data_IF_815434487001
#
_entry.id   IF_815434487001
#
_cell.length_a   1.000
_cell.length_b   1.000
_cell.length_c   1.000
_cell.angle_alpha   90.00
_cell.angle_beta   90.00
_cell.angle_gamma   90.00
#
_symmetry.space_group_name_H-M   'P 1'
#
loop_
_entity.id
_entity.type
_entity.pdbx_description
1 polymer ?
#
# COMPACT_ATOMS: atom_id res chain seq x y z
N UNK A 1 -13.49 7.10 24.90
CA UNK A 1 -11.86 8.01 24.34
C UNK A 1 -11.65 7.23 23.03
N UNK A 2 -11.30 7.89 21.91
CA UNK A 2 -10.59 7.07 20.87
C UNK A 2 -9.03 7.45 21.48
N UNK A 3 -8.27 5.84 20.91
CA UNK A 3 -7.12 6.14 21.29
C UNK A 3 -6.39 6.29 20.10
N UNK A 4 -4.95 7.01 20.15
CA UNK A 4 -4.33 7.40 19.46
C UNK A 4 -3.20 6.04 18.90
N UNK A 5 -3.25 5.96 17.35
CA UNK A 5 -2.60 5.19 16.88
C UNK A 5 -1.81 5.72 16.16
N UNK A 6 0.36 5.16 16.08
CA UNK A 6 1.01 5.86 15.57
C UNK A 6 1.02 5.06 14.64
N UNK A 7 1.04 3.67 14.33
CA UNK A 7 1.18 2.49 13.58
C UNK A 7 -0.35 1.57 13.19
N UNK A 8 -0.56 1.09 12.13
CA UNK A 8 -1.45 0.47 11.68
C UNK A 8 -1.75 -0.56 12.26
N UNK A 9 -2.61 -1.22 12.82
CA UNK A 9 -3.41 -2.52 13.44
C UNK A 9 -2.77 -3.91 13.14
N UNK A 10 -2.78 -3.91 12.24
CA UNK A 10 -2.39 -5.22 11.24
C UNK A 10 -1.19 -4.82 10.01
N UNK A 11 -0.28 -5.60 10.05
CA UNK A 11 0.64 -5.17 8.44
C UNK A 11 0.26 -4.88 7.47
N UNK A 12 0.69 -4.11 6.99
CA UNK A 12 0.56 -2.76 5.50
C UNK A 12 1.87 -2.23 5.27
N UNK A 13 2.30 -2.60 4.42
CA UNK A 13 3.60 -2.45 3.56
C UNK A 13 3.22 -0.78 3.22
N UNK A 14 4.54 -0.07 3.63
CA UNK A 14 4.27 1.61 3.45
C UNK A 14 3.55 2.10 4.24
N UNK A 15 3.12 1.82 5.28
CA UNK A 15 2.52 1.94 6.79
C UNK A 15 3.65 3.35 7.09
N UNK A 16 3.03 4.98 7.06
CA UNK A 16 3.51 6.21 7.09
C UNK A 16 4.10 6.55 8.70
N UNK A 17 4.21 5.45 10.04
CA UNK A 17 4.25 5.30 11.02
C UNK A 17 5.21 6.30 10.87
N UNK A 18 6.48 6.09 10.57
CA UNK A 18 7.96 7.06 10.86
C UNK A 18 7.64 8.38 10.91
N UNK A 19 6.46 8.51 10.13
CA UNK A 19 6.04 10.20 9.62
C UNK A 19 4.97 10.11 10.87
N UNK A 20 4.44 9.56 11.19
CA UNK A 20 3.13 10.01 12.03
C UNK A 20 3.65 11.12 13.08
N UNK A 21 4.42 11.23 14.00
CA UNK A 21 4.75 12.55 14.41
C UNK A 21 4.83 13.76 14.42
N UNK A 22 5.41 13.68 12.60
CA UNK A 22 5.91 14.85 11.70
C UNK A 22 4.67 15.21 11.26
N UNK A 23 3.89 13.93 10.80
CA UNK A 23 2.95 14.58 10.15
C UNK A 23 1.33 14.98 11.15
N UNK A 24 1.50 14.84 12.30
CA UNK A 24 0.89 15.74 13.55
C UNK A 24 1.15 17.14 13.65
N UNK A 25 2.17 17.39 13.42
CA UNK A 25 2.97 18.80 13.36
C UNK A 25 2.49 19.47 12.41
N UNK A 26 2.34 19.02 10.86
CA UNK A 26 2.04 19.52 9.75
C UNK A 26 0.45 20.06 9.91
N UNK A 27 -0.69 19.11 10.51
CA UNK A 27 -2.07 18.99 10.71
C UNK A 27 -2.35 19.93 12.03
N UNK A 28 -1.28 20.44 12.60
CA UNK A 28 -1.85 21.82 13.46
C UNK A 28 -2.03 23.16 12.74
N UNK A 29 -1.70 23.08 11.11
CA UNK A 29 -1.32 24.23 10.66
C UNK A 29 -2.83 24.53 9.78
N UNK A 30 -3.85 23.55 10.40
CA UNK A 30 -4.91 23.26 9.74
C UNK A 30 -5.95 23.43 10.42
N UNK A 31 -7.12 24.60 10.20
CA UNK A 31 -8.31 24.51 11.58
C UNK A 31 -8.92 23.21 11.45
N UNK A 32 -9.63 22.94 12.60
CA UNK A 32 -10.12 21.82 13.26
C UNK A 32 -11.43 22.23 12.40
N UNK A 33 -12.54 21.10 11.84
CA UNK A 33 -13.64 21.18 10.84
C UNK A 33 -13.13 21.73 8.87
N UNK A 34 -11.39 21.49 9.19
CA UNK A 34 -11.45 21.14 7.66
C UNK A 34 -11.57 20.11 6.93
N UNK A 35 -11.79 20.22 5.66
CA UNK A 35 -12.06 18.43 4.88
C UNK A 35 -10.91 18.25 4.18
N UNK A 36 -10.48 16.75 4.98
CA UNK A 36 -8.91 16.22 4.42
C UNK A 36 -9.78 15.06 3.71
N UNK A 37 -9.00 14.80 2.69
CA UNK A 37 -9.19 13.54 1.74
C UNK A 37 -7.70 12.60 1.36
N UNK A 38 -7.99 11.50 1.92
CA UNK A 38 -6.78 10.96 1.90
C UNK A 38 -7.07 9.35 0.69
N UNK A 39 -6.72 9.76 -0.70
CA UNK A 39 -6.53 9.38 -1.84
C UNK A 39 -6.33 8.22 -2.09
N UNK A 40 -4.64 7.85 -1.21
CA UNK A 40 -4.45 6.90 -0.96
C UNK A 40 -4.58 5.60 0.12
N UNK A 41 -5.41 5.63 0.79
CA UNK A 41 -5.78 5.73 1.81
C UNK A 41 -4.88 4.44 2.70
N UNK A 42 -4.71 3.12 2.11
CA UNK A 42 -3.90 2.10 2.66
C UNK A 42 -4.27 1.45 3.90
N UNK A 43 -3.49 1.82 4.71
CA UNK A 43 -3.86 1.12 6.17
C UNK A 43 -5.37 1.98 6.93
N UNK A 44 -4.92 3.29 6.41
CA UNK A 44 -6.02 4.14 7.23
C UNK A 44 -5.13 5.11 8.45
N UNK A 45 -4.16 4.92 8.09
CA UNK A 45 -2.75 5.29 9.53
C UNK A 45 -3.21 6.81 9.41
N UNK A 46 -2.89 7.35 8.04
CA UNK A 46 -2.96 9.15 8.09
C UNK A 46 -4.62 9.77 8.47
N UNK A 47 -5.68 8.65 7.96
CA UNK A 47 -6.90 9.33 7.92
C UNK A 47 -7.38 9.06 10.09
N UNK A 48 -6.66 8.19 10.49
CA UNK A 48 -6.92 7.73 11.97
C UNK A 48 -6.39 9.23 12.58
N UNK A 49 -5.10 9.49 11.90
CA UNK A 49 -4.29 10.20 12.84
C UNK A 49 -5.19 11.84 12.50
N UNK A 50 -5.32 12.16 11.16
CA UNK A 50 -6.23 12.75 10.68
C UNK A 50 -7.39 13.41 11.78
N UNK A 51 -8.67 12.49 12.38
CA UNK A 51 -9.50 12.83 12.40
C UNK A 51 -9.18 12.72 13.97
N UNK A 52 -8.07 11.96 14.86
CA UNK A 52 -8.08 12.01 16.22
C UNK A 52 -7.80 13.36 16.60
N UNK A 53 -6.45 14.18 15.90
CA UNK A 53 -6.69 15.17 16.13
C UNK A 53 -7.45 16.83 15.40
N UNK A 54 -8.61 16.55 14.76
CA UNK A 54 -9.25 17.23 14.03
C UNK A 54 -10.87 16.50 14.09
N UNK A 55 -11.09 16.53 15.60
CA UNK A 55 -12.46 15.59 15.89
C UNK A 55 -13.65 16.20 14.81
N UNK A 56 -13.54 17.71 14.81
CA UNK A 56 -14.88 18.59 13.48
C UNK A 56 -14.36 18.57 12.20
N UNK A 57 -13.16 17.95 11.87
CA UNK A 57 -12.82 17.91 10.27
C UNK A 57 -13.87 16.68 9.80
N UNK A 58 -14.20 16.42 8.48
CA UNK A 58 -14.52 15.50 7.73
C UNK A 58 -13.42 14.93 6.91
N UNK A 59 -13.27 13.74 7.29
CA UNK A 59 -11.47 12.96 6.75
C UNK A 59 -12.57 11.48 5.85
N UNK A 60 -12.10 11.39 4.61
CA UNK A 60 -12.30 10.68 3.78
C UNK A 60 -11.17 9.68 3.78
N UNK A 61 -11.76 8.35 4.05
CA UNK A 61 -10.67 7.53 3.63
C UNK A 61 -10.94 6.54 2.28
N UNK A 62 -9.75 6.69 1.76
CA UNK A 62 -10.48 5.82 0.41
C UNK A 62 -9.55 4.60 0.51
N UNK A 63 -10.74 3.57 1.30
CA UNK A 63 -9.81 2.21 1.40
C UNK A 63 -9.77 1.30 -0.19
N UNK A 64 -8.98 2.06 -0.84
CA UNK A 64 -8.84 0.77 -2.30
C UNK A 64 -8.59 -0.29 -1.99
N UNK A 65 -7.23 -0.58 -1.18
CA UNK A 65 -6.96 -2.33 -0.48
C UNK A 65 -7.63 -2.78 0.58
N UNK A 66 -9.26 -2.50 0.17
CA UNK A 66 -9.71 -3.22 1.11
C UNK A 66 -9.60 -3.81 3.08
N UNK A 67 -8.51 -2.51 3.12
CA UNK A 67 -7.68 -2.83 4.71
C UNK A 67 -8.80 -3.15 5.67
N UNK A 68 -10.30 -2.61 6.04
CA UNK A 68 -11.51 -2.32 6.40
C UNK A 68 -11.88 -3.62 6.74
N UNK A 69 -11.94 -4.73 5.31
CA UNK A 69 -12.32 -6.07 5.28
C UNK A 69 -11.36 -6.99 6.07
N UNK A 70 -10.17 -6.43 6.04
CA UNK A 70 -8.96 -7.19 7.02
C UNK A 70 -9.48 -7.35 8.47
N UNK A 71 -9.43 -5.91 8.81
CA UNK A 71 -9.54 -5.77 9.72
C UNK A 71 -10.96 -6.50 10.76
N UNK A 72 -11.93 -6.62 10.03
CA UNK A 72 -13.63 -7.10 10.38
C UNK A 72 -13.21 -8.44 10.84
N UNK A 73 -11.96 -9.41 9.78
CA UNK A 73 -11.62 -10.64 10.05
C UNK A 73 -10.42 -10.96 11.25
N UNK A 74 -10.58 -10.10 12.24
CA UNK A 74 -8.94 -9.65 12.80
C UNK A 74 -9.27 -11.33 14.02
N UNK A 75 -10.91 -11.61 14.63
CA UNK A 75 -11.02 -12.40 15.22
C UNK A 75 -10.74 -13.74 14.55
N UNK A 76 -10.82 -14.43 13.28
CA UNK A 76 -10.77 -15.39 12.99
C UNK A 76 -9.00 -15.51 12.49
N UNK A 77 -8.35 -14.32 11.81
CA UNK A 77 -7.00 -14.47 12.25
C UNK A 77 -6.32 -14.77 12.90
N UNK A 78 -6.98 -14.33 14.54
CA UNK A 78 -5.79 -14.77 15.39
C UNK A 78 -6.40 -16.38 16.09
N UNK A 79 -8.00 -16.55 15.85
CA UNK A 79 -8.01 -18.04 15.93
C UNK A 79 -7.04 -18.66 14.95
N UNK A 80 -6.55 -18.70 13.60
CA UNK A 80 -5.91 -19.24 12.76
C UNK A 80 -4.61 -19.33 13.27
N UNK A 81 -4.25 -17.86 13.68
CA UNK A 81 -2.90 -17.64 14.46
C UNK A 81 -2.56 -18.78 16.19
N UNK A 82 -3.59 -18.88 16.79
CA UNK A 82 -4.04 -19.92 17.61
C UNK A 82 -3.85 -20.69 17.76
N UNK A 83 -4.49 -21.39 16.90
CA UNK A 83 -4.32 -22.92 16.06
C UNK A 83 -3.24 -23.21 15.52
N UNK A 84 -2.29 -22.58 15.17
CA UNK A 84 -1.25 -22.51 14.51
C UNK A 84 -0.13 -22.91 15.41
N UNK A 85 -0.17 -21.88 16.86
CA UNK A 85 0.69 -21.30 17.71
C UNK A 85 0.36 -23.24 18.61
N UNK A 86 -0.49 -24.09 18.77
CA UNK A 86 -0.73 -24.66 19.55
C UNK A 86 0.07 -25.92 18.69
N UNK A 87 -0.39 -25.88 17.72
CA UNK A 87 0.21 -27.51 16.96
C UNK A 87 1.33 -26.60 16.62
N UNK A 88 2.45 -25.82 16.57
CA UNK A 88 4.01 -25.66 16.80
C UNK A 88 4.43 -26.30 18.16
N UNK A 89 3.59 -25.52 19.21
CA UNK A 89 4.11 -25.97 20.64
C UNK A 89 5.86 -25.51 20.81
N UNK A 90 5.94 -26.64 21.61
CA UNK A 90 7.38 -26.54 21.61
C UNK A 90 8.38 -27.19 21.06
N UNK A 91 7.91 -27.82 19.67
CA UNK A 91 8.60 -28.65 18.77
C UNK A 91 9.71 -27.84 18.01
N UNK A 92 9.35 -26.66 17.50
CA UNK A 92 10.19 -25.73 16.77
C UNK A 92 10.05 -24.57 17.36
N UNK A 93 12.01 -24.02 18.09
CA UNK A 93 11.72 -22.80 18.89
C UNK A 93 11.88 -21.63 17.85
N UNK A 94 11.29 -20.72 18.65
CA UNK A 94 11.42 -19.29 17.60
C UNK A 94 12.42 -19.07 16.34
N UNK A 95 11.92 -18.33 15.08
CA UNK A 95 12.66 -17.76 14.22
C UNK A 95 13.39 -19.08 13.51
N UNK A 96 12.88 -20.74 13.69
CA UNK A 96 13.48 -21.65 12.83
C UNK A 96 12.63 -22.03 12.13
N UNK A 97 13.09 -22.73 10.88
CA UNK A 97 12.03 -23.26 10.08
C UNK A 97 10.91 -24.57 10.19
N UNK A 98 10.05 -24.97 9.85
CA UNK A 98 8.81 -25.46 10.21
C UNK A 98 8.90 -26.16 9.16
N UNK A 99 9.31 -27.92 9.22
CA UNK A 99 9.25 -28.86 8.09
C UNK A 99 8.44 -29.96 7.77
N UNK A 100 8.20 -31.04 7.11
CA UNK A 100 7.57 -32.05 7.61
C UNK A 100 6.52 -32.82 7.57
N UNK A 101 5.81 -33.05 8.25
CA UNK A 101 4.50 -33.55 8.31
C UNK A 101 3.64 -32.00 9.43
N UNK A 102 4.63 -31.69 10.41
CA UNK A 102 3.74 -30.26 10.91
C UNK A 102 3.77 -29.19 9.82
N UNK A 103 4.57 -29.00 9.16
CA UNK A 103 4.01 -28.15 8.08
C UNK A 103 3.00 -28.28 7.18
N UNK A 104 2.55 -29.91 6.53
CA UNK A 104 1.28 -29.76 6.08
C UNK A 104 0.25 -29.78 6.73
N UNK A 105 0.33 -30.01 7.84
CA UNK A 105 -0.96 -30.00 8.96
C UNK A 105 -1.35 -28.14 8.94
N UNK A 106 -0.48 -27.72 9.19
CA UNK A 106 -0.50 -26.18 8.85
C UNK A 106 -1.07 -25.47 7.97
N UNK A 107 -0.68 -26.20 6.57
CA UNK A 107 -1.53 -25.69 5.32
C UNK A 107 -2.86 -26.26 5.11
N UNK A 108 -2.90 -27.60 5.72
CA UNK A 108 -4.27 -28.11 5.74
C UNK A 108 -5.07 -27.52 6.58
N UNK A 109 -4.88 -26.76 7.84
CA UNK A 109 -5.70 -25.66 8.68
C UNK A 109 -5.49 -24.51 8.16
N UNK A 110 -5.11 -23.82 7.37
CA UNK A 110 -5.15 -22.69 6.31
C UNK A 110 -6.75 -22.77 5.03
N UNK A 111 -6.51 -24.34 4.77
CA UNK A 111 -6.98 -24.39 3.45
C UNK A 111 -8.56 -24.87 4.29
N UNK A 112 -8.12 -25.42 5.46
CA UNK A 112 -9.72 -25.51 6.20
C UNK A 112 -10.48 -24.05 6.30
N UNK A 113 -9.52 -23.29 6.77
CA UNK A 113 -10.69 -21.85 7.40
C UNK A 113 -10.91 -21.22 6.16
N UNK A 114 -9.84 -21.37 4.58
CA UNK A 114 -10.28 -20.50 3.91
C UNK A 114 -11.49 -20.97 2.80
N UNK A 115 -11.86 -22.31 3.62
CA UNK A 115 -13.46 -22.96 3.10
C UNK A 115 -14.26 -22.68 4.05
N UNK A 116 -14.38 -23.26 5.16
CA UNK A 116 -14.62 -22.58 6.56
C UNK A 116 -15.20 -21.34 6.43
N UNK A 117 -14.51 -20.52 6.45
CA UNK A 117 -14.87 -18.67 6.07
C UNK A 117 -14.86 -17.95 5.14
N UNK A 118 -14.45 -18.98 4.23
CA UNK A 118 -14.31 -18.53 2.72
C UNK A 118 -13.33 -16.98 2.74
N UNK A 119 -12.40 -16.77 3.38
CA UNK A 119 -11.39 -15.94 3.50
C UNK A 119 -10.22 -15.91 4.76
N UNK A 120 -8.73 -15.67 3.75
CA UNK A 120 -7.92 -15.56 4.79
C UNK A 120 -7.22 -14.29 4.60
N UNK A 121 -6.57 -13.72 6.04
CA UNK A 121 -5.71 -12.80 5.69
C UNK A 121 -4.40 -13.46 5.57
N UNK A 122 -3.93 -13.61 4.48
CA UNK A 122 -2.74 -14.17 3.96
C UNK A 122 -1.46 -13.20 4.44
N UNK A 123 -1.66 -11.96 4.19
CA UNK A 123 -0.66 -11.09 4.40
C UNK A 123 -0.65 -10.77 5.96
N UNK A 124 -1.43 -10.67 6.61
CA UNK A 124 -1.13 -11.46 8.15
C UNK A 124 -0.53 -12.09 8.24
N UNK A 125 -0.96 -13.78 8.27
CA UNK A 125 -0.65 -14.68 8.30
C UNK A 125 0.96 -14.98 7.76
N UNK A 126 1.19 -14.88 6.35
CA UNK A 126 2.63 -14.43 6.05
C UNK A 126 3.68 -14.07 6.86
N UNK A 127 3.30 -12.55 7.22
CA UNK A 127 4.13 -12.12 8.39
C UNK A 127 4.53 -12.66 10.02
N UNK A 128 3.32 -14.07 9.93
CA UNK A 128 3.65 -14.40 10.89
C UNK A 128 4.20 -16.40 10.94
N UNK A 129 4.47 -16.45 9.77
CA UNK A 129 4.83 -17.86 8.83
C UNK A 129 5.91 -17.97 8.28
N UNK A 130 6.11 -16.65 7.43
CA UNK A 130 7.17 -16.82 6.19
C UNK A 130 8.68 -15.65 6.58
N UNK A 131 9.66 -15.57 5.81
CA UNK A 131 10.66 -14.86 5.93
C UNK A 131 9.88 -13.25 5.90
N UNK A 132 10.38 -12.60 6.74
CA UNK A 132 10.03 -10.98 6.52
C UNK A 132 10.37 -10.46 4.99
N UNK A 133 9.01 -9.48 4.79
CA UNK A 133 8.91 -9.03 3.43
C UNK A 133 8.26 -10.26 2.40
N UNK A 134 8.38 -11.14 2.78
CA UNK A 134 7.81 -12.05 1.90
C UNK A 134 5.84 -12.38 2.34
N UNK A 135 5.33 -11.96 1.38
CA UNK A 135 3.64 -11.98 1.72
C UNK A 135 3.36 -13.30 0.09
N UNK A 136 2.80 -14.06 0.52
CA UNK A 136 1.76 -14.63 -0.38
C UNK A 136 0.30 -14.18 -0.49
N UNK A 137 -0.14 -14.73 -1.33
CA UNK A 137 -1.81 -14.50 -1.30
C UNK A 137 -2.64 -15.32 -1.73
N UNK A 138 -1.73 -16.60 -1.48
CA UNK A 138 -2.59 -18.16 -1.94
C UNK A 138 -1.57 -19.10 -1.04
N UNK A 139 -2.46 -20.20 -0.66
CA UNK A 139 -1.85 -21.65 -0.38
C UNK A 139 -0.70 -21.79 -1.22
N UNK A 140 -1.08 -22.24 -2.46
CA UNK A 140 -0.61 -22.36 -3.60
C UNK A 140 0.51 -21.87 -3.79
N UNK A 141 1.08 -20.47 -3.25
CA UNK A 141 2.27 -19.87 -3.71
C UNK A 141 3.02 -20.01 -2.14
N UNK A 142 2.44 -19.78 -0.94
CA UNK A 142 2.98 -20.07 0.60
C UNK A 142 3.76 -21.44 0.31
N UNK A 143 3.56 -22.47 -0.51
CA UNK A 143 3.72 -23.85 -0.36
C UNK A 143 5.02 -23.82 -1.01
N UNK A 144 5.71 -23.15 -2.22
CA UNK A 144 7.00 -22.38 -2.70
C UNK A 144 7.81 -21.83 -1.69
N UNK A 145 7.28 -21.52 -0.41
CA UNK A 145 8.26 -21.01 0.32
C UNK A 145 8.49 -21.96 1.89
N UNK A 146 9.86 -21.82 2.23
CA UNK A 146 9.64 -22.15 3.77
C UNK A 146 9.01 -21.38 4.51
N UNK A 147 8.50 -22.27 5.65
CA UNK A 147 7.54 -21.84 7.15
C UNK A 147 8.84 -21.38 8.17
N UNK A 148 8.40 -20.58 8.58
CA UNK A 148 9.28 -20.21 10.30
C UNK A 148 8.49 -19.92 11.10
N UNK A 149 8.81 -20.48 12.64
CA UNK A 149 7.80 -19.84 13.44
C UNK A 149 8.65 -18.36 14.26
N UNK A 150 7.72 -17.36 13.30
CA UNK A 150 7.66 -16.09 13.72
C UNK A 150 6.44 -15.62 14.56
N UNK A 151 5.35 -16.83 14.64
CA UNK A 151 4.22 -16.86 15.07
C UNK A 151 4.25 -15.65 16.70
N UNK A 152 3.45 -14.67 16.43
CA UNK A 152 3.41 -13.63 17.87
C UNK A 152 2.64 -14.63 18.95
N UNK A 153 3.43 -14.33 20.15
CA UNK A 153 2.40 -14.99 21.25
C UNK A 153 1.15 -14.51 21.86
N UNK A 154 1.40 -12.89 20.87
CA UNK A 154 -0.58 -12.32 21.74
C UNK A 154 -0.78 -12.30 20.25
N UNK A 155 -2.78 -12.43 20.01
CA UNK A 155 -3.34 -12.09 18.76
C UNK A 155 -3.16 -10.48 18.18
N UNK A 156 -3.72 -10.12 17.66
CA UNK A 156 -3.90 -8.41 17.34
C UNK A 156 -5.06 -8.16 17.88
N UNK A 157 -4.77 -6.96 18.50
CA UNK A 157 -5.99 -6.61 18.89
C UNK A 157 -6.81 -6.01 17.65
N UNK A 158 -8.47 -5.99 18.09
CA UNK A 158 -9.52 -5.50 17.18
C UNK A 158 -9.45 -4.24 17.07
N UNK A 159 -9.18 -3.22 17.73
CA UNK A 159 -8.97 -2.07 17.13
C UNK A 159 -10.39 -0.67 16.73
N UNK A 160 -11.41 -1.35 17.58
CA UNK A 160 -12.61 -1.04 16.81
C UNK A 160 -12.92 0.20 16.87
N UNK A 161 -12.06 1.43 17.71
CA UNK A 161 -12.14 2.35 17.06
C UNK A 161 -11.13 3.27 16.51
N UNK A 162 -10.66 2.45 15.55
CA UNK A 162 -9.39 2.70 14.80
C UNK A 162 -10.05 3.24 13.40
N UNK A 163 -11.23 3.00 12.94
CA UNK A 163 -11.61 3.44 11.52
C UNK A 163 -12.92 4.47 12.23
N UNK A 164 -13.14 4.77 13.36
CA UNK A 164 -14.26 5.71 13.75
C UNK A 164 -14.48 7.05 13.41
N UNK A 165 -15.48 7.21 12.71
CA UNK A 165 -15.83 8.73 12.85
C UNK A 165 -15.20 9.15 10.87
N UNK A 166 -14.55 8.30 10.08
CA UNK A 166 -14.32 8.61 9.44
C UNK A 166 -15.11 8.23 8.03
N UNK A 167 -15.15 8.91 6.96
CA UNK A 167 -15.97 8.68 5.94
C UNK A 167 -15.42 7.68 4.68
N UNK A 168 -15.64 6.28 5.15
CA UNK A 168 -15.07 5.22 3.85
C UNK A 168 -15.54 5.15 2.31
N UNK A 169 -14.81 5.20 1.65
CA UNK A 169 -15.39 5.14 0.45
C UNK A 169 -13.98 4.18 0.19
N UNK A 170 -14.40 3.16 -1.69
CA UNK A 170 -13.51 2.50 -2.11
C UNK A 170 -13.94 2.60 -3.84
N UNK A 171 -12.77 3.69 -4.15
CA UNK A 171 -12.71 3.72 -5.71
C UNK A 171 -11.43 4.29 -6.36
N UNK A 172 -11.39 4.41 -7.53
CA UNK A 172 -10.33 5.21 -7.88
C UNK A 172 -9.45 6.62 -7.70
N UNK A 173 -8.90 6.30 -7.12
CA UNK A 173 -8.16 7.85 -6.79
C UNK A 173 -8.79 8.89 -7.50
N UNK A 174 -8.75 8.85 -8.74
CA UNK A 174 -9.52 10.13 -9.34
C UNK A 174 -11.10 10.49 -9.31
N UNK A 175 -11.43 9.15 -9.29
CA UNK A 175 -12.83 9.46 -8.98
C UNK A 175 -13.24 10.38 -7.62
N UNK A 176 -12.60 9.87 -6.37
CA UNK A 176 -12.42 10.73 -5.14
C UNK A 176 -11.75 11.88 -5.45
N UNK A 177 -11.08 12.36 -6.33
CA UNK A 177 -10.22 13.86 -6.13
C UNK A 177 -11.49 14.68 -7.28
N UNK A 178 -12.05 14.17 -7.63
CA UNK A 178 -13.05 15.24 -8.60
C UNK A 178 -14.09 14.87 -7.72
N UNK A 179 -14.53 14.47 -7.02
CA UNK A 179 -15.29 14.88 -6.20
C UNK A 179 -15.51 15.91 -4.98
N UNK A 180 -14.21 15.67 -4.61
CA UNK A 180 -13.75 16.92 -3.44
C UNK A 180 -13.22 18.12 -3.91
N UNK A 181 -12.49 18.04 -5.10
CA UNK A 181 -11.60 18.90 -5.50
C UNK A 181 -12.07 20.38 -5.51
N UNK A 182 -13.02 20.88 -6.19
CA UNK A 182 -14.20 22.24 -6.25
C UNK A 182 -14.14 22.57 -4.58
N UNK A 183 -14.03 22.05 -3.75
CA UNK A 183 -14.20 22.69 -2.31
C UNK A 183 -13.88 23.58 -1.78
N UNK A 184 -13.63 24.22 -1.34
CA UNK A 184 -12.74 25.04 -0.96
C UNK A 184 -12.24 24.58 0.63
N UNK A 185 -10.45 24.90 0.35
CA UNK A 185 -9.92 24.95 1.72
C UNK A 185 -9.67 23.15 1.66
N UNK A 186 -10.58 22.22 0.75
CA UNK A 186 -9.98 21.27 0.83
C UNK A 186 -8.64 20.55 0.84
N UNK A 187 -7.96 19.28 1.93
CA UNK A 187 -6.44 19.44 1.79
C UNK A 187 -6.53 17.47 1.27
N UNK A 188 -5.60 17.54 0.83
CA UNK A 188 -5.45 16.13 -0.06
C UNK A 188 -3.92 15.51 1.07
N UNK A 189 -4.50 13.96 1.04
CA UNK A 189 -3.35 13.12 1.59
C UNK A 189 -3.21 12.85 0.44
N UNK A 190 -1.57 12.38 0.09
CA UNK A 190 -1.67 11.87 -1.37
C UNK A 190 -0.02 11.01 -0.94
N UNK A 191 -0.69 9.57 -1.31
CA UNK A 191 0.45 8.81 -0.73
C UNK A 191 0.46 7.61 -1.32
N UNK A 192 0.40 8.06 -2.55
CA UNK A 192 1.34 6.96 -4.17
C UNK A 192 2.12 5.29 -3.61
N UNK A 193 1.30 4.49 -4.55
CA UNK A 193 2.99 3.67 -4.91
C UNK A 193 4.26 4.05 -5.57
N UNK A 194 4.85 3.95 -5.21
CA UNK A 194 6.42 4.61 -5.55
C UNK A 194 6.80 4.26 -6.83
N UNK A 195 7.29 5.16 -7.56
CA UNK A 195 7.88 4.41 -9.02
C UNK A 195 8.81 4.13 -8.45
N UNK A 196 9.17 2.56 -9.42
CA UNK A 196 10.51 1.97 -9.45
C UNK A 196 10.42 0.67 -8.20
N UNK A 197 9.34 0.94 -7.29
CA UNK A 197 9.48 0.45 -6.51
C UNK A 197 9.08 -1.27 -6.74
N UNK A 198 9.22 -2.54 -6.48
CA UNK A 198 8.95 -4.11 -6.74
C UNK A 198 7.97 -3.80 -6.11
N UNK A 199 6.68 -3.64 -6.93
CA UNK A 199 5.07 -3.85 -6.55
C UNK A 199 4.25 -4.92 -6.07
N UNK A 200 5.38 -5.92 -5.74
CA UNK A 200 4.87 -7.28 -6.35
C UNK A 200 3.58 -7.66 -4.58
N UNK A 201 3.05 -6.40 -3.98
CA UNK A 201 1.37 -6.44 -3.00
C UNK A 201 0.48 -6.12 -3.78
N UNK A 202 0.78 -4.84 -4.50
CA UNK A 202 -0.38 -4.01 -5.19
C UNK A 202 -0.55 -4.71 -6.56
N UNK A 203 -1.92 -5.32 -6.47
CA UNK A 203 -2.55 -5.56 -7.62
C UNK A 203 -2.80 -5.04 -9.12
N UNK A 204 -1.67 -4.04 -9.19
CA UNK A 204 -1.81 -3.04 -10.40
C UNK A 204 -0.07 -2.40 -11.16
N UNK A 205 0.06 -2.68 -11.90
CA UNK A 205 1.68 -1.98 -12.66
C UNK A 205 1.11 -0.36 -12.79
N UNK A 206 2.40 0.18 -11.91
CA UNK A 206 2.17 1.76 -12.04
C UNK A 206 3.17 2.05 -12.80
N UNK A 207 2.11 2.49 -14.07
CA UNK A 207 3.49 3.03 -15.07
C UNK A 207 4.04 4.42 -15.29
N UNK A 208 4.75 5.39 -15.57
CA UNK A 208 5.34 6.23 -15.38
C UNK A 208 4.35 7.09 -15.60
N UNK A 209 3.40 7.53 -16.84
CA UNK A 209 2.30 8.24 -16.63
C UNK A 209 1.00 8.22 -15.45
N UNK A 210 0.46 7.10 -15.54
CA UNK A 210 -0.23 7.02 -14.15
C UNK A 210 0.57 7.89 -13.10
N UNK A 211 1.80 7.74 -12.14
CA UNK A 211 2.81 7.92 -11.28
C UNK A 211 2.60 9.99 -11.73
N UNK A 212 2.96 10.42 -13.03
CA UNK A 212 2.25 11.68 -13.55
C UNK A 212 1.15 12.43 -13.20
N UNK A 213 0.13 11.14 -13.01
CA UNK A 213 -1.23 12.06 -13.45
C UNK A 213 -1.94 12.07 -11.81
N UNK A 214 -1.01 11.53 -10.92
CA UNK A 214 -0.91 11.88 -9.75
C UNK A 214 -0.72 13.64 -9.25
N UNK A 215 0.42 14.15 -9.93
CA UNK A 215 0.72 15.05 -10.03
C UNK A 215 -0.19 16.36 -10.51
N UNK A 216 -0.97 16.08 -11.01
CA UNK A 216 -2.71 17.08 -11.66
C UNK A 216 -2.82 17.39 -10.05
N UNK A 217 -3.11 16.15 -9.56
CA UNK A 217 -3.84 16.31 -7.71
C UNK A 217 -3.45 17.39 -7.29
N UNK A 218 -1.87 18.01 -7.38
CA UNK A 218 -1.27 18.91 -6.19
C UNK A 218 -2.00 20.16 -6.88
N UNK A 219 -1.87 20.40 -8.26
CA UNK A 219 -2.39 21.85 -8.83
C UNK A 219 -3.58 22.61 -8.15
N UNK A 220 -2.92 23.63 -7.41
CA UNK A 220 -3.86 24.56 -6.97
C UNK A 220 -4.98 23.75 -5.47
N UNK A 221 -4.41 23.04 -5.00
CA UNK A 221 -4.75 22.31 -4.23
C UNK A 221 -3.52 22.59 -2.78
N UNK A 222 -4.23 22.55 -1.20
CA UNK A 222 -3.49 22.07 -0.12
C UNK A 222 -3.27 20.50 -0.13
N UNK A 223 -1.96 20.76 -0.28
CA UNK A 223 -1.72 18.89 -0.36
C UNK A 223 -0.68 18.54 0.97
N UNK A 224 -0.51 17.36 1.63
CA UNK A 224 0.31 17.04 1.78
C UNK A 224 0.83 15.08 1.02
N UNK A 225 1.98 15.37 0.83
CA UNK A 225 2.54 14.53 -0.25
C UNK A 225 3.78 13.87 0.29
N UNK A 226 3.99 12.15 0.07
CA UNK A 226 4.76 11.32 0.23
C UNK A 226 5.70 10.69 -0.76
N UNK A 227 6.52 10.87 -0.47
CA UNK A 227 7.38 9.82 -1.74
C UNK A 227 8.80 9.50 -0.78
N UNK A 228 9.59 9.06 -1.88
CA UNK A 228 11.18 8.78 -1.69
C UNK A 228 12.07 8.98 -2.27
N UNK A 229 13.40 9.59 -2.39
CA UNK A 229 14.30 9.46 -3.11
C UNK A 229 14.63 8.47 -4.18
N UNK A 230 14.38 7.40 -3.96
CA UNK A 230 14.13 6.26 -5.15
C UNK A 230 13.06 6.59 -5.87
N UNK A 231 12.10 7.92 -5.82
CA UNK A 231 11.45 7.33 -7.21
C UNK A 231 11.71 8.16 -8.10
N UNK A 232 12.78 9.37 -7.98
CA UNK A 232 13.37 10.75 -8.67
C UNK A 232 12.13 11.32 -8.79
N UNK A 233 11.49 11.47 -8.33
CA UNK A 233 10.44 12.69 -9.00
C UNK A 233 10.60 14.20 -8.34
N UNK A 234 11.14 14.49 -7.54
CA UNK A 234 11.62 16.03 -6.95
C UNK A 234 12.62 15.75 -7.93
N UNK A 235 13.58 15.38 -8.63
CA UNK A 235 14.45 15.67 -9.83
C UNK A 235 13.93 15.90 -11.29
N UNK A 236 12.61 14.67 -11.04
CA UNK A 236 11.89 15.27 -12.36
C UNK A 236 10.93 16.06 -12.60
N UNK A 237 10.48 16.64 -11.47
CA UNK A 237 9.80 17.72 -11.45
C UNK A 237 11.00 19.17 -11.66
N UNK A 238 11.71 19.16 -11.06
CA UNK A 238 12.66 20.02 -11.11
C UNK A 238 13.62 20.01 -12.66
N UNK A 239 13.77 18.99 -13.25
CA UNK A 239 13.78 19.39 -14.47
C UNK A 239 13.02 20.00 -15.46
N UNK A 240 11.59 19.69 -15.62
CA UNK A 240 10.78 19.88 -15.85
C UNK A 240 10.08 21.45 -15.92
N UNK A 241 10.52 21.94 -14.71
CA UNK A 241 10.73 23.29 -14.09
C UNK A 241 11.59 24.42 -14.99
N UNK A 242 12.83 23.40 -15.03
CA UNK A 242 13.58 24.41 -15.70
C UNK A 242 13.84 24.38 -17.41
N UNK A 243 12.86 23.40 -17.90
CA UNK A 243 13.01 23.26 -18.93
C UNK A 243 11.49 23.04 -19.75
N UNK A 244 10.38 24.40 -19.21
CA UNK A 244 8.84 24.37 -19.42
C UNK A 244 9.05 24.75 -21.28
N UNK A 245 9.94 24.94 -21.72
CA UNK A 245 9.92 25.19 -22.98
C UNK A 245 10.57 24.25 -24.26
N UNK A 246 10.92 22.93 -23.62
CA UNK A 246 11.60 21.97 -24.47
C UNK A 246 10.14 21.30 -25.33
N UNK A 247 8.61 20.99 -24.36
CA UNK A 247 8.18 20.23 -24.98
C UNK A 247 8.39 18.97 -24.68
N UNK A 248 7.87 18.00 -25.72
CA UNK A 248 7.98 16.77 -25.86
C UNK A 248 9.31 16.43 -26.42
N UNK A 249 10.32 16.04 -26.50
CA UNK A 249 11.61 16.24 -27.36
C UNK A 249 11.65 15.04 -28.55
N UNK A 250 10.64 14.07 -28.33
CA UNK A 250 10.18 12.86 -29.30
C UNK A 250 8.86 13.39 -30.39
N UNK A 251 8.45 14.56 -30.25
CA UNK A 251 7.03 14.72 -31.36
C UNK A 251 7.78 14.88 -32.53
N UNK A 252 6.89 13.60 -33.13
CA UNK A 252 7.29 13.65 -34.74
C UNK A 252 8.57 12.95 -35.03
N UNK A 253 9.45 12.08 -33.54
CA UNK A 253 10.21 11.23 -34.24
C UNK A 253 9.43 10.00 -34.72
N UNK A 254 10.27 9.85 -35.81
CA UNK A 254 10.20 7.70 -36.26
C UNK A 254 10.77 7.22 -35.22
N UNK A 255 9.58 6.31 -35.09
CA UNK A 255 10.19 5.08 -34.35
C UNK A 255 10.66 4.00 -35.19
N UNK A 256 11.70 3.04 -34.56
CA UNK A 256 12.09 1.61 -35.03
C UNK A 256 12.43 0.56 -33.86
N UNK A 257 11.52 -0.11 -33.92
CA UNK A 257 11.55 -1.20 -33.00
C UNK A 257 12.30 -2.78 -33.05
N UNK A 258 12.92 -2.96 -32.96
CA UNK A 258 13.69 -4.74 -32.93
C UNK A 258 13.50 -5.58 -31.62
N UNK A 259 12.42 -6.79 -31.54
CA UNK A 259 12.55 -7.49 -30.71
C UNK A 259 13.94 -8.01 -30.93
N UNK A 260 14.06 -8.43 -29.43
CA UNK A 260 15.57 -8.92 -29.53
C UNK A 260 15.10 -10.23 -28.41
N UNK A 261 15.81 -11.56 -28.68
CA UNK A 261 15.61 -12.63 -27.42
C UNK A 261 17.30 -12.88 -26.30
N UNK A 262 17.19 -12.27 -25.60
CA UNK A 262 18.44 -12.90 -24.59
C UNK A 262 18.43 -14.19 -24.35
N UNK A 263 17.41 -14.84 -24.37
CA UNK A 263 17.05 -16.53 -23.86
C UNK A 263 16.00 -16.76 -24.22
N UNK A 264 15.52 -18.07 -23.54
CA UNK A 264 14.31 -18.61 -23.22
C UNK A 264 13.37 -18.01 -22.78
N UNK A 265 13.07 -17.68 -21.91
CA UNK A 265 12.78 -16.33 -20.54
C UNK A 265 12.66 -15.01 -20.88
N UNK A 266 13.37 -14.62 -21.40
CA UNK A 266 13.73 -13.10 -21.78
C UNK A 266 13.69 -12.58 -23.41
N UNK A 267 12.65 -12.07 -23.12
CA UNK A 267 12.41 -10.78 -24.69
C UNK A 267 12.47 -9.45 -24.17
N UNK A 268 13.33 -8.25 -24.49
CA UNK A 268 13.09 -7.15 -24.65
C UNK A 268 12.94 -6.61 -26.37
N UNK A 269 12.21 -5.46 -26.43
CA UNK A 269 12.09 -4.71 -27.61
C UNK A 269 13.10 -3.41 -27.30
N UNK A 270 13.78 -3.73 -28.51
CA UNK A 270 15.10 -2.50 -27.96
C UNK A 270 14.35 -1.01 -29.35
N UNK A 271 14.33 -0.05 -28.78
CA UNK A 271 13.68 1.06 -29.60
C UNK A 271 14.89 1.89 -29.98
N UNK A 272 14.32 2.46 -31.36
CA UNK A 272 15.69 3.80 -31.71
C UNK A 272 14.75 4.94 -32.33
N UNK A 273 15.04 5.96 -31.53
CA UNK A 273 13.58 7.40 -32.06
C UNK A 273 14.92 7.84 -32.66
N UNK A 274 14.19 8.68 -33.89
CA UNK A 274 15.57 9.82 -34.20
C UNK A 274 14.32 10.83 -35.55
N UNK A 275 14.98 11.77 -35.19
CA UNK A 275 14.22 13.30 -36.16
C UNK A 275 14.70 13.50 -36.82
N UNK A 276 14.90 13.62 -38.06
CA UNK A 276 15.93 15.00 -39.55
C UNK A 276 15.17 16.20 -39.44
N UNK A 277 15.83 16.99 -38.79
CA UNK A 277 14.83 18.26 -39.50
C UNK A 277 15.07 18.66 -41.10
N UNK A 278 14.19 19.30 -41.55
CA UNK A 278 13.86 19.57 -42.83
C UNK A 278 14.92 20.95 -43.03
N UNK A 279 15.93 20.79 -43.88
CA UNK A 279 17.02 21.95 -44.38
C UNK A 279 15.98 23.31 -44.54
#
# INVERSE_FOLDING_TARGET
MRKMYLSAPLPFVGQKRMFAKEFMKVLEQYPDGTLFVDLFGGSGLLSHITKSLKPHSTVIYNDFDNYRFRMKHIPQTNQLLADIREMVGNSVPRHKIIKGELRERIFSRIEQEENSTGYVDFITLSSSILFSMKYKLSVQDMRKEALYNNIRKTGYPECTDYLEGLEIVSCDYKEVFNRYKDIPGVVFLVDPPYLSTDVGTYNMYWNMADYLDVLNVLKGHSYVYFTSNKSSILELCEWIGKNRDLGNPFENCTKVEFNAHMNYNSSYTDMMLYKKEAA
#
